data_IF_690592344946
#
_entry.id   IF_690592344946
#
_cell.length_a   1.000
_cell.length_b   1.000
_cell.length_c   1.000
_cell.angle_alpha   90.00
_cell.angle_beta   90.00
_cell.angle_gamma   90.00
#
_symmetry.space_group_name_H-M   'P 1'
#
loop_
_entity.id
_entity.type
_entity.pdbx_description
1 polymer ?
#
# COMPACT_ATOMS: atom_id res chain seq x y z
N UNK A 1 21.18 19.31 34.67
CA UNK A 1 20.61 19.82 36.27
C UNK A 1 20.38 21.19 35.61
N UNK A 2 18.91 21.43 36.12
CA UNK A 2 18.54 22.93 35.85
C UNK A 2 19.21 24.11 36.91
N UNK A 3 20.00 25.12 36.40
CA UNK A 3 21.01 26.12 37.31
C UNK A 3 21.79 25.32 38.43
N UNK A 4 22.77 25.21 37.60
CA UNK A 4 24.38 24.12 38.60
C UNK A 4 25.00 25.36 39.20
N UNK A 5 24.90 26.33 38.27
CA UNK A 5 25.87 27.80 39.49
C UNK A 5 25.05 27.74 41.03
N UNK A 6 24.33 27.45 41.11
CA UNK A 6 23.43 27.78 42.51
C UNK A 6 23.98 26.66 43.70
N UNK A 7 24.53 25.81 43.07
CA UNK A 7 24.94 24.51 43.83
C UNK A 7 26.39 24.83 44.94
N UNK A 8 26.97 25.79 43.43
CA UNK A 8 28.81 26.01 43.60
C UNK A 8 29.03 27.00 44.62
N UNK A 9 29.43 26.83 45.67
CA UNK A 9 29.72 27.56 46.99
C UNK A 9 30.54 28.64 46.63
N UNK A 10 30.12 30.11 47.15
CA UNK A 10 31.13 31.08 46.37
C UNK A 10 32.38 31.23 46.61
N UNK A 11 33.05 30.48 47.21
CA UNK A 11 34.98 30.05 47.71
C UNK A 11 35.05 29.57 46.60
N UNK A 12 34.36 28.79 45.39
CA UNK A 12 34.73 28.06 44.07
C UNK A 12 34.03 28.57 43.19
N UNK A 13 33.87 29.79 43.16
CA UNK A 13 32.92 29.79 41.80
C UNK A 13 33.44 30.87 41.17
N UNK A 14 35.05 31.22 41.29
CA UNK A 14 35.80 31.61 40.43
C UNK A 14 37.06 30.54 39.66
N UNK A 15 36.88 29.50 40.45
CA UNK A 15 37.86 28.36 39.71
C UNK A 15 37.19 27.40 38.42
N UNK A 16 38.18 27.93 37.43
CA UNK A 16 38.15 27.35 35.93
C UNK A 16 38.26 25.95 35.70
N UNK A 17 38.74 25.34 36.64
CA UNK A 17 38.68 24.05 36.42
C UNK A 17 37.81 23.09 36.86
N UNK A 18 37.12 23.66 38.47
CA UNK A 18 36.10 22.80 38.83
C UNK A 18 34.52 23.56 38.02
N UNK A 19 34.51 23.94 37.34
CA UNK A 19 33.57 24.99 36.60
C UNK A 19 33.09 24.09 35.63
N UNK A 20 34.67 23.65 34.63
CA UNK A 20 34.47 23.18 33.24
C UNK A 20 34.55 21.36 33.70
N UNK A 21 34.66 21.33 34.68
CA UNK A 21 34.09 19.57 35.44
C UNK A 21 32.66 19.91 35.22
N UNK A 22 32.35 20.18 36.55
CA UNK A 22 30.71 20.69 36.37
C UNK A 22 30.11 20.89 35.24
N UNK A 23 30.04 21.68 34.53
CA UNK A 23 29.92 21.84 32.77
C UNK A 23 29.62 20.49 32.06
N UNK A 24 30.73 19.69 32.40
CA UNK A 24 30.74 18.60 30.87
C UNK A 24 30.15 17.17 31.99
N UNK A 25 30.21 17.37 33.22
CA UNK A 25 29.11 16.55 33.96
C UNK A 25 27.47 16.84 33.60
N UNK A 26 26.67 18.24 33.57
CA UNK A 26 25.97 19.02 33.31
C UNK A 26 25.33 18.02 31.94
N UNK A 27 26.05 18.87 30.94
CA UNK A 27 26.26 18.76 29.70
C UNK A 27 25.99 16.83 29.60
N UNK A 28 26.49 16.00 30.02
CA UNK A 28 26.45 14.28 29.70
C UNK A 28 25.17 13.51 30.43
N UNK A 29 24.87 14.65 31.58
CA UNK A 29 23.78 14.03 32.18
C UNK A 29 22.31 14.96 32.01
N UNK A 30 22.35 15.48 31.38
CA UNK A 30 21.32 16.62 30.70
C UNK A 30 20.03 16.02 29.97
N UNK A 31 18.84 15.61 30.33
CA UNK A 31 17.86 14.90 29.42
C UNK A 31 16.90 15.94 28.54
N UNK A 32 17.26 17.17 28.89
CA UNK A 32 16.71 18.21 28.75
C UNK A 32 15.99 17.81 27.59
N UNK A 33 16.82 18.15 26.69
CA UNK A 33 16.76 18.46 25.40
C UNK A 33 16.30 17.25 24.33
N UNK A 34 16.79 15.95 25.01
CA UNK A 34 15.85 14.70 24.66
C UNK A 34 13.81 14.77 24.65
N UNK A 35 14.23 15.62 26.37
CA UNK A 35 12.88 15.70 26.50
C UNK A 35 12.15 16.56 25.96
N UNK A 36 12.14 17.93 25.14
CA UNK A 36 11.83 18.48 24.61
C UNK A 36 11.81 18.21 23.49
N UNK A 37 12.63 17.87 22.27
CA UNK A 37 12.58 17.08 20.91
C UNK A 37 11.33 16.21 21.02
N UNK A 38 11.45 15.10 22.25
CA UNK A 38 10.14 14.03 22.36
C UNK A 38 8.94 14.97 22.63
N UNK A 39 9.09 15.75 23.39
CA UNK A 39 7.58 16.39 23.19
C UNK A 39 7.25 17.07 22.42
N UNK A 40 7.95 17.64 21.39
CA UNK A 40 7.77 18.25 20.00
C UNK A 40 7.38 17.03 19.29
N UNK A 41 8.11 15.81 18.89
CA UNK A 41 8.01 15.14 17.98
C UNK A 41 7.15 13.69 18.08
N UNK A 42 6.45 13.55 19.51
CA UNK A 42 5.45 12.51 19.81
C UNK A 42 4.57 12.86 20.32
N UNK A 43 4.91 13.61 21.78
CA UNK A 43 3.72 14.03 22.71
C UNK A 43 2.48 15.33 22.11
N UNK A 44 3.08 16.30 21.53
CA UNK A 44 2.89 17.34 21.75
C UNK A 44 1.93 17.37 19.68
N UNK A 45 0.46 17.03 19.69
CA UNK A 45 -0.48 16.99 18.40
C UNK A 45 0.35 17.92 17.58
N UNK A 46 -0.08 19.06 17.13
CA UNK A 46 0.00 20.21 16.93
C UNK A 46 1.42 19.87 15.63
N UNK A 47 2.35 19.31 16.49
CA UNK A 47 3.97 19.35 16.30
C UNK A 47 4.45 17.89 15.86
N UNK A 48 3.48 16.97 16.35
CA UNK A 48 4.12 15.54 16.02
C UNK A 48 4.37 15.09 14.72
N UNK A 49 5.36 14.50 14.51
CA UNK A 49 5.58 13.70 13.25
C UNK A 49 5.16 12.55 13.35
N UNK A 50 5.05 11.85 12.24
CA UNK A 50 4.86 10.60 11.71
C UNK A 50 4.17 9.48 12.75
N UNK A 51 5.39 9.03 13.16
CA UNK A 51 5.54 8.40 14.20
C UNK A 51 4.77 8.63 15.41
N UNK A 52 4.56 9.77 16.29
CA UNK A 52 3.98 10.54 17.07
C UNK A 52 2.28 10.08 16.74
N UNK A 53 1.95 10.72 15.38
CA UNK A 53 1.01 10.43 15.14
C UNK A 53 -0.25 9.53 14.60
N UNK A 54 1.19 8.32 14.32
CA UNK A 54 0.28 6.97 14.09
C UNK A 54 0.63 6.33 15.75
N UNK A 55 1.05 6.74 16.30
CA UNK A 55 0.71 6.21 18.10
C UNK A 55 -0.78 6.93 18.89
N UNK A 56 -0.99 8.71 18.43
CA UNK A 56 -2.08 9.30 18.75
C UNK A 56 -2.83 8.63 18.31
N UNK A 57 -3.22 8.03 16.55
CA UNK A 57 -4.02 7.21 15.82
C UNK A 57 -4.53 5.62 16.40
N UNK A 58 -3.58 5.33 16.92
CA UNK A 58 -3.99 3.70 17.62
C UNK A 58 -4.46 4.01 18.95
N UNK A 59 -3.68 5.08 19.71
CA UNK A 59 -5.01 5.27 21.02
C UNK A 59 -6.01 6.01 20.57
N UNK A 60 -6.31 6.94 20.27
CA UNK A 60 -8.00 7.51 19.32
C UNK A 60 -8.71 6.50 18.70
N UNK A 61 -8.43 5.43 18.05
CA UNK A 61 -8.65 4.55 16.72
C UNK A 61 -9.05 5.28 15.45
N UNK A 62 -8.52 6.51 15.16
CA UNK A 62 -8.38 7.02 14.42
C UNK A 62 -7.19 6.11 13.23
N UNK A 63 -7.36 5.96 11.77
CA UNK A 63 -6.43 5.26 11.34
C UNK A 63 -6.26 5.96 10.29
N UNK A 64 -5.06 6.46 9.81
CA UNK A 64 -4.84 7.23 8.46
C UNK A 64 -5.42 6.86 7.25
N UNK A 65 -5.74 5.54 7.09
CA UNK A 65 -6.79 5.22 5.46
C UNK A 65 -7.81 4.76 6.26
N UNK A 66 -8.83 5.78 5.46
CA UNK A 66 -9.95 5.68 5.55
C UNK A 66 -10.04 3.76 5.04
N UNK A 67 -10.60 2.95 5.58
CA UNK A 67 -11.28 1.75 5.39
C UNK A 67 -12.75 1.93 4.54
N UNK A 68 -12.69 2.12 3.25
CA UNK A 68 -14.08 2.37 2.77
C UNK A 68 -14.27 1.26 2.26
N UNK A 69 -15.97 0.72 2.55
CA UNK A 69 -16.35 -0.75 2.41
C UNK A 69 -16.40 -0.61 1.16
N UNK A 70 -16.32 -1.66 0.04
CA UNK A 70 -16.04 -1.51 -1.27
C UNK A 70 -17.22 -1.92 -1.55
N UNK A 71 -18.56 -0.80 -1.73
CA UNK A 71 -19.62 -0.77 -2.37
C UNK A 71 -19.30 -0.10 -3.38
N UNK A 72 -18.56 -0.56 -4.89
CA UNK A 72 -18.33 0.01 -5.75
C UNK A 72 -19.32 -0.16 -6.76
N UNK A 73 -19.96 0.45 -6.90
CA UNK A 73 -21.12 0.26 -8.26
C UNK A 73 -19.90 0.82 -9.36
N UNK A 74 -19.25 0.04 -10.17
CA UNK A 74 -18.54 -0.42 -10.64
C UNK A 74 -19.18 0.89 -12.09
N UNK A 75 -18.70 1.68 -12.74
CA UNK A 75 -19.19 2.16 -13.73
C UNK A 75 -18.77 1.39 -14.94
N UNK A 76 -19.92 0.34 -15.05
CA UNK A 76 -19.35 -0.62 -16.16
C UNK A 76 -21.15 -0.55 -17.07
N UNK A 77 -20.61 -0.30 -17.91
CA UNK A 77 -22.02 -0.97 -19.15
C UNK A 77 -22.09 -2.12 -18.67
N UNK A 78 -23.08 -3.06 -18.13
CA UNK A 78 -23.69 -4.03 -18.44
C UNK A 78 -23.45 -5.30 -19.53
N UNK A 79 -22.44 -5.99 -18.86
CA UNK A 79 -21.76 -6.99 -20.09
C UNK A 79 -22.90 -7.58 -21.09
N UNK A 80 -22.73 -7.69 -22.07
CA UNK A 80 -23.65 -8.45 -23.44
C UNK A 80 -24.04 -9.87 -22.42
N UNK A 81 -25.29 -10.36 -22.20
CA UNK A 81 -25.72 -11.40 -21.91
C UNK A 81 -25.37 -12.78 -22.50
N UNK A 82 -24.42 -13.42 -22.50
CA UNK A 82 -24.23 -14.18 -23.15
C UNK A 82 -24.92 -15.77 -22.59
N UNK A 83 -26.30 -15.33 -23.14
CA UNK A 83 -27.22 -16.19 -23.87
C UNK A 83 -26.92 -17.06 -24.43
N UNK A 84 -27.23 -18.45 -24.95
CA UNK A 84 -26.60 -18.81 -26.38
C UNK A 84 -27.77 -18.71 -27.09
N UNK A 85 -26.81 -18.06 -28.56
CA UNK A 85 -27.43 -17.48 -29.46
C UNK A 85 -28.94 -18.13 -29.83
N UNK A 86 -30.09 -17.82 -29.97
CA UNK A 86 -31.04 -18.57 -30.76
C UNK A 86 -31.27 -17.41 -31.98
N UNK A 87 -31.10 -18.46 -33.42
CA UNK A 87 -31.48 -17.90 -34.42
C UNK A 87 -31.98 -16.90 -34.95
N UNK A 88 -32.58 -15.96 -33.99
CA UNK A 88 -33.35 -14.70 -34.29
C UNK A 88 -32.31 -13.79 -33.76
N UNK A 89 -32.11 -13.95 -32.79
CA UNK A 89 -30.89 -12.68 -32.39
C UNK A 89 -30.03 -12.11 -33.45
N UNK A 90 -30.43 -10.55 -33.95
CA UNK A 90 -29.30 -9.73 -34.80
C UNK A 90 -27.91 -10.06 -34.20
N UNK A 91 -27.08 -10.89 -35.10
CA UNK A 91 -25.81 -10.70 -34.86
C UNK A 91 -25.38 -10.11 -36.00
N UNK A 92 -24.60 -9.01 -36.01
CA UNK A 92 -24.13 -8.53 -36.94
C UNK A 92 -22.68 -8.65 -37.86
N UNK A 93 -21.91 -9.46 -37.33
CA UNK A 93 -20.80 -10.41 -38.08
C UNK A 93 -20.13 -11.48 -38.17
N UNK A 94 -21.40 -12.46 -37.76
CA UNK A 94 -21.52 -14.18 -37.40
C UNK A 94 -21.90 -15.33 -38.36
N UNK A 95 -23.05 -14.90 -39.34
CA UNK A 95 -23.70 -15.74 -40.03
C UNK A 95 -22.66 -15.98 -41.52
N UNK A 96 -22.01 -15.61 -42.47
CA UNK A 96 -21.17 -15.84 -43.02
C UNK A 96 -19.84 -16.53 -43.37
N UNK A 97 -19.08 -16.16 -42.03
CA UNK A 97 -17.86 -16.56 -41.67
C UNK A 97 -17.58 -18.01 -42.02
N UNK A 98 -18.44 -18.58 -41.10
CA UNK A 98 -18.15 -19.99 -40.71
C UNK A 98 -18.16 -20.89 -41.73
N UNK A 99 -18.74 -21.11 -42.68
CA UNK A 99 -18.83 -22.45 -43.78
C UNK A 99 -17.41 -22.28 -44.56
N UNK A 100 -17.14 -20.69 -44.66
CA UNK A 100 -15.51 -20.86 -45.57
C UNK A 100 -14.39 -21.11 -44.95
N UNK A 101 -14.28 -20.70 -43.73
CA UNK A 101 -13.02 -20.67 -42.63
C UNK A 101 -12.73 -22.33 -42.31
N UNK A 102 -13.57 -23.03 -42.25
CA UNK A 102 -13.80 -24.47 -42.05
C UNK A 102 -13.14 -25.20 -42.97
N UNK A 103 -13.69 -25.07 -44.07
CA UNK A 103 -13.49 -25.68 -45.09
C UNK A 103 -11.56 -25.73 -45.61
N UNK A 104 -11.10 -23.94 -45.60
CA UNK A 104 -9.92 -23.74 -46.02
C UNK A 104 -8.88 -24.81 -44.94
N UNK A 105 -8.87 -24.36 -43.69
CA UNK A 105 -8.21 -25.12 -42.46
C UNK A 105 -8.02 -26.45 -42.33
N UNK A 106 -9.29 -27.41 -42.86
CA UNK A 106 -9.30 -28.70 -42.65
C UNK A 106 -8.27 -29.33 -44.16
N UNK A 107 -7.42 -28.35 -45.23
CA UNK A 107 -7.00 -28.98 -46.67
C UNK A 107 -5.85 -28.28 -46.08
N UNK A 108 -5.00 -27.94 -44.73
CA UNK A 108 -3.86 -27.36 -44.43
C UNK A 108 -3.43 -28.69 -43.43
N UNK A 109 -4.16 -29.12 -43.07
CA UNK A 109 -3.59 -29.81 -42.10
C UNK A 109 -3.90 -31.92 -42.59
N UNK A 110 -2.69 -32.39 -42.76
CA UNK A 110 -3.00 -33.75 -43.33
C UNK A 110 -3.36 -34.71 -42.41
N UNK A 111 -2.95 -34.54 -41.05
CA UNK A 111 -3.51 -34.90 -39.89
C UNK A 111 -4.74 -35.35 -39.40
N UNK A 112 -5.51 -34.15 -39.50
CA UNK A 112 -6.84 -34.26 -39.32
C UNK A 112 -8.14 -35.14 -40.69
N UNK A 113 -7.14 -34.75 -41.49
CA UNK A 113 -8.07 -35.81 -42.73
C UNK A 113 -7.98 -37.21 -42.67
N UNK A 114 -6.52 -37.47 -41.98
CA UNK A 114 -6.77 -39.04 -41.47
C UNK A 114 -7.74 -39.93 -40.42
N UNK A 115 -7.65 -38.64 -39.69
CA UNK A 115 -8.64 -38.94 -38.61
C UNK A 115 -10.25 -39.38 -38.90
N UNK A 116 -10.38 -38.64 -39.86
CA UNK A 116 -11.90 -39.01 -40.55
C UNK A 116 -12.15 -40.02 -41.42
N UNK A 117 -10.69 -40.72 -42.11
CA UNK A 117 -11.18 -42.03 -42.82
C UNK A 117 -11.11 -43.35 -41.95
N UNK A 118 -10.53 -43.13 -40.56
CA UNK A 118 -10.43 -44.23 -39.60
C UNK A 118 -11.90 -44.24 -39.34
N UNK A 119 -12.57 -43.56 -38.46
CA UNK A 119 -13.62 -43.51 -37.85
C UNK A 119 -15.12 -43.52 -38.78
N UNK A 120 -14.88 -43.98 -40.11
CA UNK A 120 -16.11 -44.44 -40.76
C UNK A 120 -15.76 -45.74 -41.43
N UNK A 121 -15.25 -46.28 -40.93
CA UNK A 121 -15.12 -47.83 -41.54
C UNK A 121 -14.91 -48.84 -40.39
N UNK A 122 -16.00 -48.99 -39.80
CA UNK A 122 -16.38 -50.18 -38.93
C UNK A 122 -17.96 -50.43 -38.98
N UNK A 123 -18.43 -51.09 -40.68
CA UNK A 123 -19.24 -52.23 -40.56
C UNK A 123 -19.69 -51.72 -42.06
#
# INVERSE_FOLDING_TARGET
MQNVAATVLAQYAASPRLNALINSFNAALSPDSFISDFYGLIWNIDTAEKYGLDVWGKIVGVSRRLTVKDDFNYLGFSESRMDTPVMDDPCPFNQWICPYISRHLLSLNPLQARCRRYSRGER
#
